data_IF_801859093032
#
_entry.id   IF_801859093032
#
_cell.length_a   1.000
_cell.length_b   1.000
_cell.length_c   1.000
_cell.angle_alpha   90.00
_cell.angle_beta   90.00
_cell.angle_gamma   90.00
#
_symmetry.space_group_name_H-M   'P 1'
#
loop_
_entity.id
_entity.type
_entity.pdbx_description
1 polymer ?
#
# COMPACT_ATOMS: atom_id res chain seq x y z
N UNK A 1 0.35 10.20 -3.54
CA UNK A 1 1.53 10.92 -3.93
C UNK A 1 2.59 9.54 -3.94
N UNK A 2 3.72 9.76 -4.33
CA UNK A 2 4.85 9.03 -4.13
C UNK A 2 6.69 10.07 -3.91
N UNK A 3 7.19 9.31 -2.99
CA UNK A 3 8.07 10.57 -2.59
C UNK A 3 9.46 9.58 -3.60
N UNK A 4 9.30 8.44 -3.77
CA UNK A 4 10.54 7.90 -5.24
C UNK A 4 10.24 8.86 -6.26
N UNK A 5 11.55 8.27 -6.73
CA UNK A 5 11.41 8.82 -8.28
C UNK A 5 11.42 7.89 -8.91
N UNK A 6 11.19 8.86 -10.13
CA UNK A 6 10.22 7.47 -11.58
C UNK A 6 10.77 6.25 -11.93
N UNK A 7 11.96 6.41 -11.97
CA UNK A 7 13.00 5.57 -12.03
C UNK A 7 13.12 4.55 -11.33
N UNK A 8 12.93 5.04 -9.82
CA UNK A 8 12.68 3.63 -8.59
C UNK A 8 11.75 2.96 -8.61
N UNK A 9 10.82 3.63 -9.23
CA UNK A 9 8.82 3.24 -9.12
C UNK A 9 9.14 2.25 -10.15
N UNK A 10 9.59 2.47 -11.73
CA UNK A 10 9.28 1.42 -12.29
C UNK A 10 10.38 0.07 -12.15
N UNK A 11 11.55 0.29 -12.05
CA UNK A 11 12.36 -0.42 -11.49
C UNK A 11 11.59 -1.66 -10.53
N UNK A 12 10.94 -1.35 -9.35
CA UNK A 12 10.33 -1.75 -8.54
C UNK A 12 9.17 -2.95 -9.37
N UNK A 13 8.21 -1.74 -10.34
CA UNK A 13 7.17 -2.62 -10.96
C UNK A 13 7.56 -3.68 -11.91
N UNK A 14 9.16 -3.65 -12.54
CA UNK A 14 9.68 -4.45 -13.57
C UNK A 14 10.18 -5.90 -12.81
N UNK A 15 10.25 -5.65 -11.28
CA UNK A 15 10.98 -6.62 -10.20
C UNK A 15 9.34 -7.73 -9.86
N UNK A 16 8.30 -6.73 -10.33
CA UNK A 16 7.00 -7.61 -9.71
C UNK A 16 6.39 -7.19 -8.34
N UNK A 17 6.99 -6.38 -7.84
CA UNK A 17 6.49 -5.68 -6.75
C UNK A 17 5.31 -4.44 -7.48
N UNK A 18 3.94 -5.46 -6.17
CA UNK A 18 2.45 -4.46 -6.54
C UNK A 18 2.25 -3.54 -5.34
N UNK A 19 1.89 -2.16 -5.91
CA UNK A 19 1.90 -1.06 -5.06
C UNK A 19 0.19 -0.85 -4.96
N UNK A 20 -0.15 -0.98 -3.85
CA UNK A 20 -1.47 -0.76 -3.10
C UNK A 20 -1.32 0.63 -2.63
N UNK A 21 -2.22 1.56 -3.32
CA UNK A 21 -2.10 2.91 -3.27
C UNK A 21 -3.46 3.17 -2.43
N UNK A 22 -3.47 4.68 -1.94
CA UNK A 22 -4.81 5.17 -1.40
C UNK A 22 -5.16 4.01 -0.39
N UNK A 23 -4.72 3.76 0.40
CA UNK A 23 -4.69 2.21 1.39
C UNK A 23 -4.26 3.41 2.26
N UNK A 24 -4.96 2.98 3.94
CA UNK A 24 -4.88 2.90 5.18
C UNK A 24 -4.78 1.75 6.00
N UNK A 25 -3.77 1.77 6.50
CA UNK A 25 -3.83 0.39 7.35
C UNK A 25 -4.88 0.74 8.19
N UNK A 26 -5.48 -0.13 9.03
CA UNK A 26 -6.56 -0.03 9.82
C UNK A 26 -6.12 -0.80 11.78
N UNK A 27 -5.51 -2.49 11.06
CA UNK A 27 -5.37 -3.07 12.35
C UNK A 27 -4.40 -4.44 11.85
N UNK A 28 -3.46 -4.95 12.70
CA UNK A 28 -2.67 -6.29 12.38
C UNK A 28 -3.68 -7.50 12.72
N UNK A 29 -3.89 -8.32 11.75
CA UNK A 29 -4.27 -9.36 12.04
C UNK A 29 -3.52 -10.81 12.05
N UNK A 30 -3.65 -11.14 13.28
CA UNK A 30 -2.45 -12.29 13.74
C UNK A 30 -2.87 -13.33 14.45
N UNK A 31 -2.42 -14.80 13.97
CA UNK A 31 -2.83 -15.84 14.33
C UNK A 31 -1.88 -16.45 15.21
N UNK A 32 -2.24 -17.07 16.81
CA UNK A 32 -0.81 -18.21 17.11
C UNK A 32 0.10 -17.33 17.33
N UNK A 33 -0.12 -16.09 18.06
CA UNK A 33 1.19 -14.84 17.99
C UNK A 33 1.97 -14.39 16.53
N UNK A 34 1.77 -15.19 15.51
CA UNK A 34 2.39 -14.74 14.31
C UNK A 34 0.70 -13.42 13.42
N UNK A 35 2.05 -12.74 12.80
CA UNK A 35 1.40 -11.66 12.10
C UNK A 35 0.38 -12.55 10.72
N UNK A 36 0.20 -12.65 9.99
CA UNK A 36 -0.86 -13.19 9.43
C UNK A 36 -1.09 -11.98 8.11
N UNK A 37 -1.66 -11.21 8.38
CA UNK A 37 -2.36 -10.05 7.46
C UNK A 37 -2.39 -8.32 7.85
N UNK A 38 -2.98 -7.67 6.99
CA UNK A 38 -3.34 -5.97 7.49
C UNK A 38 -4.36 -5.60 7.01
N UNK A 39 -5.52 -5.49 7.56
CA UNK A 39 -6.82 -4.89 7.67
C UNK A 39 -6.57 -3.58 7.14
N UNK A 40 -6.60 -3.25 6.02
CA UNK A 40 -6.49 -1.64 5.00
C UNK A 40 -7.89 -1.09 4.89
N UNK A 41 -7.89 -0.05 4.78
CA UNK A 41 -9.53 0.73 4.29
C UNK A 41 -9.00 1.54 2.85
N UNK A 42 -9.68 1.53 2.38
CA UNK A 42 -9.09 2.44 0.79
C UNK A 42 -10.08 3.77 1.31
N UNK A 43 -8.40 4.43 0.94
CA UNK A 43 -8.87 5.88 1.61
C UNK A 43 -9.70 6.49 -0.14
N UNK A 44 -10.78 7.46 0.06
CA UNK A 44 -11.11 8.13 -1.09
C UNK A 44 -10.64 9.02 -1.27
N UNK A 45 -10.23 9.12 -2.43
CA UNK A 45 -9.63 9.87 -3.30
C UNK A 45 -9.99 11.61 -2.95
N UNK A 46 -9.52 13.11 -2.61
CA UNK A 46 -10.09 14.05 -2.57
C UNK A 46 -10.97 14.55 -3.56
N UNK A 47 -12.35 14.66 -3.57
CA UNK A 47 -13.10 15.00 -4.97
C UNK A 47 -12.47 16.61 -4.71
N UNK A 48 -11.78 16.93 -5.73
CA UNK A 48 -11.59 18.54 -6.32
C UNK A 48 -12.88 19.04 -6.15
N UNK A 49 -12.87 20.04 -5.37
CA UNK A 49 -14.05 20.98 -5.61
C UNK A 49 -13.87 21.91 -6.66
#
# INVERSE_FOLDING_TARGET
MMEANAHEIIDAENEGVRMHCLVSPMKFIGENGMLTGIQCRMSPLPINR
#
